data_IF_982501923614
#
_entry.id   IF_982501923614
#
_cell.length_a   1.000
_cell.length_b   1.000
_cell.length_c   1.000
_cell.angle_alpha   90.00
_cell.angle_beta   90.00
_cell.angle_gamma   90.00
#
_symmetry.space_group_name_H-M   'P 1'
#
loop_
_entity.id
_entity.type
_entity.pdbx_description
1 polymer ?
#
# COMPACT_ATOMS: atom_id res chain seq x y z
N UNK A 1 10.38 5.50 -2.83
CA UNK A 1 9.80 5.07 -1.98
C UNK A 1 11.00 5.19 -0.66
N UNK A 2 11.92 4.94 -0.97
CA UNK A 2 13.30 4.91 -0.14
C UNK A 2 13.44 6.39 0.98
N UNK A 3 13.51 6.93 0.54
CA UNK A 3 13.73 8.31 1.37
C UNK A 3 12.64 8.61 2.27
N UNK A 4 11.51 8.35 1.61
CA UNK A 4 10.32 7.84 2.88
C UNK A 4 10.55 7.32 3.91
N UNK A 5 10.93 6.42 3.68
CA UNK A 5 10.94 5.09 5.07
C UNK A 5 11.47 5.88 5.72
N UNK A 6 13.19 6.14 5.60
CA UNK A 6 14.24 6.28 6.19
C UNK A 6 13.82 7.79 6.85
N UNK A 7 13.02 8.83 6.02
CA UNK A 7 12.89 10.13 6.65
C UNK A 7 11.81 9.69 8.23
N UNK A 8 11.08 8.73 7.46
CA UNK A 8 9.53 8.42 8.48
C UNK A 8 10.02 7.72 9.51
N UNK A 9 11.61 7.42 9.83
CA UNK A 9 12.16 6.57 11.36
C UNK A 9 13.44 8.24 11.74
N UNK A 10 12.72 9.00 11.34
CA UNK A 10 13.87 10.34 12.07
C UNK A 10 13.85 10.54 13.41
N UNK A 11 12.48 10.35 14.61
CA UNK A 11 12.06 10.54 15.29
C UNK A 11 12.09 9.24 16.28
N UNK A 12 11.96 9.51 17.51
CA UNK A 12 12.27 8.16 18.34
C UNK A 12 10.88 7.67 18.33
N UNK A 13 9.82 8.38 18.34
CA UNK A 13 8.38 7.90 18.24
C UNK A 13 7.95 7.50 17.44
N UNK A 14 8.98 7.91 16.14
CA UNK A 14 8.30 7.40 14.66
C UNK A 14 8.93 6.15 14.66
N UNK A 15 10.15 6.11 15.19
CA UNK A 15 10.57 4.50 15.55
C UNK A 15 10.11 3.61 15.81
N UNK A 16 9.79 3.90 17.35
CA UNK A 16 8.88 3.11 18.28
C UNK A 16 7.54 2.27 17.51
N UNK A 17 6.97 3.17 17.08
CA UNK A 17 5.39 2.97 16.30
C UNK A 17 6.26 2.34 15.31
N UNK A 18 6.75 2.08 14.47
CA UNK A 18 7.54 1.23 13.45
C UNK A 18 7.97 -0.39 14.03
N UNK A 19 8.53 0.00 15.12
CA UNK A 19 8.51 -1.82 15.73
C UNK A 19 7.42 -2.30 16.04
N UNK A 20 6.83 -1.04 16.48
CA UNK A 20 5.50 -2.15 17.30
C UNK A 20 4.39 -2.56 15.83
N UNK A 21 4.50 -2.23 14.70
CA UNK A 21 4.10 -2.85 13.69
C UNK A 21 4.35 -3.74 13.31
N UNK A 22 6.17 -3.76 12.93
CA UNK A 22 6.70 -4.59 12.95
C UNK A 22 6.16 -5.77 13.55
N UNK A 23 6.26 -6.13 15.05
CA UNK A 23 5.90 -6.97 15.45
C UNK A 23 4.54 -7.70 15.45
N UNK A 24 3.55 -6.63 15.61
CA UNK A 24 2.35 -7.29 15.25
C UNK A 24 2.00 -7.71 14.26
N UNK A 25 2.33 -7.27 12.96
CA UNK A 25 2.28 -7.53 11.59
C UNK A 25 2.98 -8.77 11.03
N UNK A 26 4.32 -8.88 11.70
CA UNK A 26 5.28 -9.58 10.81
C UNK A 26 5.82 -10.74 11.85
N UNK A 27 5.61 -10.29 13.15
CA UNK A 27 6.43 -11.18 14.33
C UNK A 27 7.98 -11.01 14.00
N UNK A 28 8.75 -10.21 13.42
CA UNK A 28 9.44 -9.84 13.54
C UNK A 28 10.54 -8.75 12.93
N UNK A 29 10.95 -8.30 13.41
CA UNK A 29 11.75 -6.86 12.97
C UNK A 29 12.30 -6.91 11.75
N UNK A 30 12.36 -6.24 10.95
CA UNK A 30 12.75 -5.73 9.41
C UNK A 30 13.14 -4.95 9.38
N UNK A 31 14.96 -5.45 8.95
CA UNK A 31 15.78 -3.55 8.97
C UNK A 31 15.35 -2.84 7.73
N UNK A 32 15.80 -1.47 8.02
CA UNK A 32 16.00 -0.39 6.89
C UNK A 32 16.06 -1.14 5.63
N UNK A 33 17.71 -1.81 5.45
CA UNK A 33 18.59 -2.03 4.60
C UNK A 33 17.83 -3.47 3.95
N UNK A 34 17.16 -4.39 4.67
CA UNK A 34 15.86 -5.29 4.10
C UNK A 34 15.05 -5.03 3.72
N UNK A 35 14.33 -3.77 4.23
CA UNK A 35 13.47 -3.10 3.34
C UNK A 35 13.64 -2.67 1.80
N UNK A 36 14.95 -2.30 1.60
CA UNK A 36 15.71 -1.50 0.35
C UNK A 36 16.03 -2.49 -0.50
N UNK A 37 16.41 -3.42 0.21
CA UNK A 37 16.69 -4.31 -1.02
C UNK A 37 15.85 -5.43 -1.28
N UNK A 38 14.62 -5.39 -0.70
CA UNK A 38 13.59 -6.13 -0.95
C UNK A 38 12.64 -5.26 -2.13
N UNK A 39 12.55 -4.21 -1.75
CA UNK A 39 12.29 -2.79 -3.09
C UNK A 39 12.82 -3.05 -4.23
N UNK A 40 14.34 -3.00 -4.10
CA UNK A 40 14.86 -3.04 -5.43
C UNK A 40 15.49 -4.54 -6.28
N UNK A 41 14.89 -5.14 -5.16
CA UNK A 41 14.76 -6.84 -6.31
C UNK A 41 13.53 -6.70 -6.66
N UNK A 42 12.40 -5.86 -6.71
CA UNK A 42 11.20 -5.94 -7.39
C UNK A 42 11.46 -5.65 -8.93
N UNK A 43 10.54 -6.43 -9.99
CA UNK A 43 10.68 -6.54 -11.23
C UNK A 43 9.38 -6.56 -11.90
N UNK A 44 9.40 -6.30 -13.47
CA UNK A 44 8.53 -5.64 -13.78
C UNK A 44 7.22 -6.76 -14.27
N UNK A 45 7.68 -8.33 -14.36
CA UNK A 45 6.72 -9.42 -14.18
C UNK A 45 6.03 -9.18 -12.94
N UNK A 46 6.87 -9.16 -11.54
CA UNK A 46 6.00 -9.03 -10.43
C UNK A 46 4.79 -8.01 -10.14
N UNK A 47 5.83 -7.07 -10.91
CA UNK A 47 4.82 -5.91 -10.67
C UNK A 47 3.18 -6.03 -11.90
N UNK A 48 2.84 -6.39 -13.11
CA UNK A 48 2.29 -7.39 -13.58
C UNK A 48 1.42 -8.15 -12.93
N UNK A 49 2.04 -8.93 -12.47
CA UNK A 49 1.40 -10.25 -11.69
C UNK A 49 0.40 -9.57 -10.37
N UNK A 50 1.24 -8.55 -9.69
CA UNK A 50 0.02 -7.95 -8.82
C UNK A 50 -0.82 -6.94 -9.33
N UNK A 51 -0.75 -6.49 -10.77
CA UNK A 51 -1.63 -5.66 -11.06
C UNK A 51 -2.62 -6.30 -11.48
N UNK A 52 -2.66 -7.42 -12.41
CA UNK A 52 -3.68 -8.37 -12.28
C UNK A 52 -4.53 -9.24 -11.81
N UNK A 53 -3.53 -9.27 -10.71
CA UNK A 53 -4.69 -9.99 -9.42
C UNK A 53 -5.44 -8.90 -8.78
N UNK A 54 -4.84 -7.80 -8.26
CA UNK A 54 -5.87 -7.09 -7.37
C UNK A 54 -6.55 -5.98 -8.22
N UNK A 55 -6.19 -5.32 -9.66
CA UNK A 55 -7.05 -4.29 -10.39
C UNK A 55 -7.80 -5.25 -11.32
N UNK A 56 -9.28 -6.03 -10.38
CA UNK A 56 -10.31 -6.80 -11.35
C UNK A 56 -11.23 -5.74 -11.01
N UNK A 57 -12.39 -5.89 -11.54
CA UNK A 57 -13.68 -5.11 -11.45
C UNK A 57 -14.28 -5.75 -10.09
N UNK A 58 -14.47 -6.44 -10.04
CA UNK A 58 -15.26 -7.23 -8.75
C UNK A 58 -14.42 -6.53 -7.25
N UNK A 59 -13.47 -6.59 -7.53
CA UNK A 59 -12.44 -5.78 -6.20
C UNK A 59 -12.59 -4.63 -6.06
N UNK A 60 -13.09 -3.69 -7.11
CA UNK A 60 -13.46 -2.07 -6.52
C UNK A 60 -14.10 -1.59 -5.76
N UNK A 61 -14.20 -0.79 -5.17
CA UNK A 61 -15.02 0.00 -4.16
C UNK A 61 -15.07 1.36 -4.64
N UNK A 62 -16.00 1.99 -4.73
CA UNK A 62 -16.06 3.26 -4.85
C UNK A 62 -17.10 3.99 -3.26
N UNK A 63 -16.02 4.77 -2.50
CA UNK A 63 -16.79 5.59 -1.66
C UNK A 63 -17.07 7.10 -2.37
N UNK A 64 -18.12 8.10 -2.22
CA UNK A 64 -18.67 9.06 -2.34
C UNK A 64 -19.11 10.03 -1.06
N UNK A 65 -19.06 11.01 -1.06
CA UNK A 65 -19.42 11.87 0.70
C UNK A 65 -19.41 13.51 -0.18
N UNK A 66 -20.84 13.97 0.65
CA UNK A 66 -21.13 15.20 -0.01
C UNK A 66 -22.06 16.01 -0.43
N UNK A 67 -22.55 16.65 -1.20
CA UNK A 67 -23.54 17.12 -2.53
C UNK A 67 -23.41 16.25 -3.60
N UNK A 68 -23.86 15.50 -3.82
CA UNK A 68 -23.82 14.50 -4.55
C UNK A 68 -24.15 14.55 -6.21
N UNK A 69 -25.16 15.48 -5.85
CA UNK A 69 -25.96 16.10 -7.09
C UNK A 69 -26.77 15.26 -8.11
N UNK A 70 -27.10 13.96 -7.76
CA UNK A 70 -27.30 12.81 -8.58
C UNK A 70 -26.81 12.34 -9.24
N UNK A 71 -25.43 12.13 -8.71
CA UNK A 71 -24.15 10.92 -8.92
C UNK A 71 -24.85 9.73 -8.47
N UNK A 72 -25.36 8.52 -10.03
CA UNK A 72 -25.35 7.51 -9.89
C UNK A 72 -24.15 6.84 -10.26
N UNK A 73 -23.52 5.79 -9.44
CA UNK A 73 -22.61 4.82 -10.08
C UNK A 73 -22.95 3.39 -10.34
N UNK A 74 -23.12 2.66 -11.23
CA UNK A 74 -23.49 1.27 -11.39
C UNK A 74 -22.31 0.78 -11.45
N UNK A 75 -21.95 -0.52 -11.71
CA UNK A 75 -20.92 -1.50 -11.39
C UNK A 75 -20.20 -1.50 -13.03
N UNK A 76 -20.84 -1.52 -14.13
CA UNK A 76 -20.38 -0.96 -15.58
C UNK A 76 -19.49 -0.01 -15.40
N UNK A 77 -19.98 1.21 -15.31
CA UNK A 77 -18.79 1.83 -14.89
C UNK A 77 -17.81 2.17 -14.00
N UNK A 78 -17.35 0.46 -13.31
CA UNK A 78 -16.20 0.32 -13.15
C UNK A 78 -15.61 -0.68 -13.35
N UNK A 79 -15.76 -1.00 -14.66
CA UNK A 79 -15.61 -2.19 -15.54
C UNK A 79 -14.07 -1.35 -15.51
N UNK A 80 -12.91 -2.09 -15.32
CA UNK A 80 -11.47 -2.33 -15.95
C UNK A 80 -10.81 -3.48 -16.80
#
# INVERSE_FOLDING_TARGET
AISSILLGLESSSSRASALARQEIIHHRRISPDEVVKRIEAVDCEELLQVARTFFTTGNLALGALGNLNGFHVDRLRLEI
#
